data_IF_825245497936
#
_entry.id   IF_825245497936
#
_cell.length_a   1.000
_cell.length_b   1.000
_cell.length_c   1.000
_cell.angle_alpha   90.00
_cell.angle_beta   90.00
_cell.angle_gamma   90.00
#
_symmetry.space_group_name_H-M   'P 1'
#
loop_
_entity.id
_entity.type
_entity.pdbx_description
1 polymer ?
#
# COMPACT_ATOMS: atom_id res chain seq x y z
N UNK A 1 -8.80 -35.57 -3.95
CA UNK A 1 -8.14 -36.07 -5.38
C UNK A 1 -7.13 -37.31 -5.09
N UNK A 2 -7.45 -38.30 -5.17
CA UNK A 2 -6.76 -39.19 -4.58
C UNK A 2 -5.54 -39.51 -4.95
N UNK A 3 -4.47 -38.61 -5.46
CA UNK A 3 -3.61 -39.04 -6.27
C UNK A 3 -3.12 -37.75 -7.36
N UNK A 4 -3.48 -36.58 -7.54
CA UNK A 4 -3.33 -35.92 -8.26
C UNK A 4 -2.60 -34.61 -8.05
N UNK A 5 -2.44 -33.77 -8.55
CA UNK A 5 -1.77 -32.64 -8.15
C UNK A 5 -2.89 -31.62 -7.77
N UNK A 6 -2.06 -30.93 -6.87
CA UNK A 6 -3.77 -29.95 -6.05
C UNK A 6 -3.47 -29.32 -6.91
N UNK A 7 -4.65 -28.49 -6.23
CA UNK A 7 -5.38 -27.44 -6.87
C UNK A 7 -5.89 -26.52 -5.38
N UNK A 8 -5.93 -25.15 -5.69
CA UNK A 8 -6.33 -24.06 -5.02
C UNK A 8 -7.70 -23.22 -5.90
N UNK A 9 -8.82 -23.37 -4.90
CA UNK A 9 -10.26 -22.79 -5.31
C UNK A 9 -9.96 -21.44 -4.76
N UNK A 10 -10.14 -20.07 -5.12
CA UNK A 10 -10.43 -19.13 -4.57
C UNK A 10 -11.63 -18.26 -4.67
N UNK A 11 -12.30 -17.77 -3.61
CA UNK A 11 -14.13 -17.19 -4.22
C UNK A 11 -13.50 -16.11 -3.69
N UNK A 12 -13.96 -14.45 -3.91
CA UNK A 12 -14.06 -13.52 -3.72
C UNK A 12 -14.59 -12.98 -2.49
N UNK A 13 -14.24 -12.16 -1.40
CA UNK A 13 -15.44 -11.76 -0.41
C UNK A 13 -15.90 -10.44 -1.42
N UNK A 14 -16.83 -9.88 -0.78
CA UNK A 14 -17.33 -8.26 -1.24
C UNK A 14 -16.33 -7.42 -0.45
N UNK A 15 -15.46 -7.71 0.40
CA UNK A 15 -14.80 -6.10 0.99
C UNK A 15 -13.23 -6.43 0.00
N UNK A 16 -13.13 -7.42 -0.77
CA UNK A 16 -11.94 -7.75 -1.68
C UNK A 16 -11.71 -6.28 -3.12
N UNK A 17 -12.99 -5.69 -3.32
CA UNK A 17 -13.14 -4.98 -4.08
C UNK A 17 -14.87 -5.26 -4.98
N UNK A 18 -14.64 -4.33 -6.30
CA UNK A 18 -16.10 -4.56 -7.08
C UNK A 18 -16.46 -5.81 -7.74
N UNK A 19 -17.74 -6.81 -6.94
CA UNK A 19 -17.82 -7.76 -7.88
C UNK A 19 -17.55 -7.96 -8.92
N UNK A 20 -17.28 -8.64 -9.56
CA UNK A 20 -17.07 -9.54 -10.79
C UNK A 20 -15.76 -8.73 -11.53
N UNK A 21 -15.48 -7.54 -11.56
CA UNK A 21 -14.22 -7.01 -11.78
C UNK A 21 -12.96 -7.40 -11.35
N UNK A 22 -13.26 -7.70 -10.15
CA UNK A 22 -12.06 -7.94 -9.23
C UNK A 22 -11.40 -9.31 -9.60
N UNK A 23 -12.38 -10.30 -9.38
CA UNK A 23 -12.06 -11.43 -10.14
C UNK A 23 -11.25 -11.21 -11.69
N UNK A 24 -11.93 -10.96 -12.72
CA UNK A 24 -12.24 -10.25 -14.28
C UNK A 24 -10.36 -9.82 -14.23
N UNK A 25 -10.13 -8.85 -13.56
CA UNK A 25 -8.95 -8.01 -13.39
C UNK A 25 -7.96 -9.13 -12.61
N UNK A 26 -7.94 -9.77 -11.78
CA UNK A 26 -6.99 -10.90 -11.16
C UNK A 26 -7.19 -11.82 -12.31
N UNK A 27 -7.39 -12.21 -12.74
CA UNK A 27 -7.39 -13.66 -13.56
C UNK A 27 -6.80 -12.58 -15.17
N UNK A 28 -6.95 -11.76 -15.78
CA UNK A 28 -6.85 -11.19 -16.99
C UNK A 28 -5.11 -10.74 -16.32
N UNK A 29 -4.93 -10.24 -15.49
CA UNK A 29 -3.10 -9.55 -15.13
C UNK A 29 -2.60 -10.75 -14.95
N UNK A 30 -2.81 -11.70 -14.18
CA UNK A 30 -2.22 -13.20 -14.10
C UNK A 30 -1.94 -13.83 -15.95
N UNK A 31 -3.09 -13.80 -16.50
CA UNK A 31 -2.74 -14.18 -17.85
C UNK A 31 -2.35 -13.13 -18.98
N UNK A 32 -2.47 -12.48 -18.50
CA UNK A 32 -1.60 -11.39 -19.25
C UNK A 32 0.33 -11.26 -19.27
N UNK A 33 0.35 -11.25 -17.75
CA UNK A 33 2.32 -11.57 -17.16
C UNK A 33 2.26 -12.43 -17.45
N UNK A 34 1.71 -13.73 -17.39
CA UNK A 34 2.23 -14.96 -18.27
C UNK A 34 2.48 -15.34 -19.87
N UNK A 35 1.55 -14.33 -20.33
CA UNK A 35 2.02 -14.40 -21.74
C UNK A 35 3.10 -13.88 -22.25
N UNK A 36 3.64 -12.51 -21.54
CA UNK A 36 4.17 -11.68 -21.86
C UNK A 36 5.84 -11.90 -20.85
N UNK A 37 5.88 -12.84 -20.03
CA UNK A 37 7.27 -12.85 -19.19
C UNK A 37 7.43 -14.25 -18.33
N UNK A 38 8.40 -15.16 -18.39
CA UNK A 38 8.47 -16.42 -17.43
C UNK A 38 8.30 -15.25 -15.73
N UNK A 39 7.06 -15.40 -15.22
CA UNK A 39 7.17 -15.05 -13.81
C UNK A 39 6.62 -16.27 -13.43
N UNK A 40 6.78 -16.79 -11.85
CA UNK A 40 6.46 -17.98 -11.66
C UNK A 40 4.76 -17.89 -10.98
N UNK A 41 4.06 -17.65 -11.83
CA UNK A 41 3.01 -17.09 -11.17
C UNK A 41 2.30 -18.20 -12.13
N UNK A 42 1.26 -19.18 -10.58
CA UNK A 42 0.15 -20.15 -10.91
C UNK A 42 -0.80 -20.06 -11.88
N UNK A 43 -0.85 -20.92 -12.67
CA UNK A 43 -1.88 -21.01 -13.91
C UNK A 43 -3.54 -21.26 -13.73
N UNK A 44 -3.47 -20.40 -14.14
CA UNK A 44 -5.30 -20.33 -13.97
C UNK A 44 -6.29 -21.81 -14.68
N UNK A 45 -6.82 -22.33 -14.20
CA UNK A 45 -7.33 -23.68 -14.43
C UNK A 45 -8.83 -23.88 -14.85
N UNK A 46 -9.64 -22.99 -13.78
CA UNK A 46 -10.92 -22.31 -14.60
C UNK A 46 -11.28 -21.11 -13.73
N UNK A 47 -11.83 -20.39 -14.30
CA UNK A 47 -12.22 -19.47 -13.33
C UNK A 47 -13.85 -18.48 -13.86
N UNK A 48 -14.70 -17.77 -13.17
CA UNK A 48 -16.06 -17.26 -13.70
C UNK A 48 -16.01 -15.95 -13.02
N UNK A 49 -16.44 -14.71 -12.79
CA UNK A 49 -16.88 -13.68 -12.63
C UNK A 49 -18.36 -13.21 -12.56
N UNK A 50 -18.92 -14.52 -12.97
CA UNK A 50 -20.74 -14.14 -13.16
C UNK A 50 -21.14 -14.71 -11.74
N UNK A 51 -21.61 -14.42 -10.77
CA UNK A 51 -22.09 -15.03 -10.07
C UNK A 51 -23.82 -15.82 -10.12
N UNK A 52 -24.22 -15.89 -11.10
CA UNK A 52 -25.47 -16.79 -11.83
C UNK A 52 -24.86 -17.81 -12.10
N UNK A 53 -23.65 -18.25 -12.24
CA UNK A 53 -23.08 -19.44 -12.61
C UNK A 53 -23.58 -21.07 -11.74
N UNK A 54 -23.32 -21.74 -11.78
CA UNK A 54 -24.07 -23.38 -11.19
C UNK A 54 -23.30 -23.07 -9.75
N UNK A 55 -22.30 -22.65 -9.10
CA UNK A 55 -21.98 -22.44 -7.83
C UNK A 55 -22.40 -21.13 -7.42
N UNK A 56 -22.84 -20.17 -7.88
CA UNK A 56 -23.92 -19.49 -7.20
C UNK A 56 -22.75 -17.85 -6.15
N UNK A 57 -21.11 -17.93 -7.38
CA UNK A 57 -20.59 -17.46 -6.76
C UNK A 57 -19.65 -17.25 -7.61
N UNK A 58 -18.57 -15.80 -7.75
CA UNK A 58 -17.27 -15.95 -8.78
C UNK A 58 -16.29 -16.50 -7.98
N UNK A 59 -15.39 -17.20 -9.06
CA UNK A 59 -14.32 -18.31 -8.61
C UNK A 59 -13.21 -17.76 -8.98
N UNK A 60 -11.77 -18.69 -8.63
CA UNK A 60 -10.78 -18.55 -9.62
C UNK A 60 -10.32 -19.64 -8.79
N UNK A 61 -9.99 -21.04 -10.08
CA UNK A 61 -9.29 -22.47 -9.42
C UNK A 61 -8.11 -22.77 -10.04
N UNK A 62 -6.88 -22.56 -10.04
CA UNK A 62 -5.75 -22.33 -10.47
C UNK A 62 -4.63 -23.59 -9.71
N UNK A 63 -3.65 -23.73 -10.26
CA UNK A 63 -2.67 -24.70 -9.79
C UNK A 63 -2.12 -24.20 -8.59
N UNK A 64 -1.82 -25.30 -7.22
CA UNK A 64 -1.20 -25.02 -6.35
C UNK A 64 0.54 -24.56 -5.87
N UNK A 65 0.75 -23.89 -5.97
CA UNK A 65 2.33 -23.01 -6.11
C UNK A 65 3.21 -24.75 -4.93
N UNK A 66 4.01 -24.96 -5.62
CA UNK A 66 5.33 -26.03 -5.15
C UNK A 66 6.27 -24.84 -4.72
N UNK A 67 6.49 -25.32 -3.07
CA UNK A 67 7.57 -24.96 -2.05
C UNK A 67 7.43 -23.81 -1.32
N UNK A 68 7.39 -23.10 -0.44
CA UNK A 68 7.24 -23.52 0.88
C UNK A 68 7.16 -21.17 0.85
N UNK A 69 6.19 -20.91 1.93
CA UNK A 69 6.20 -19.27 2.08
C UNK A 69 7.43 -18.86 2.36
N UNK A 70 8.12 -17.33 1.65
CA UNK A 70 9.05 -16.79 2.15
C UNK A 70 9.03 -16.01 3.39
N UNK A 71 8.29 -16.04 3.83
CA UNK A 71 7.91 -15.72 5.32
C UNK A 71 8.34 -16.87 6.17
N UNK A 72 8.18 -17.86 6.22
CA UNK A 72 8.45 -19.12 7.27
C UNK A 72 10.09 -19.51 6.71
N UNK A 73 10.35 -19.28 5.62
CA UNK A 73 11.62 -19.65 5.48
C UNK A 73 12.64 -18.73 5.89
N UNK A 74 12.46 -16.79 5.82
CA UNK A 74 13.13 -15.56 5.48
C UNK A 74 13.93 -15.93 7.52
N UNK A 75 13.93 -16.32 7.90
CA UNK A 75 14.36 -16.44 9.35
C UNK A 75 15.35 -17.64 9.71
N UNK A 76 15.57 -18.57 8.67
CA UNK A 76 16.19 -19.75 8.58
C UNK A 76 17.44 -19.63 7.32
N UNK A 77 17.06 -18.69 6.99
CA UNK A 77 18.40 -17.86 5.69
C UNK A 77 19.61 -17.45 6.02
N UNK A 78 20.57 -17.87 5.16
CA UNK A 78 22.02 -17.06 5.98
C UNK A 78 21.84 -15.44 5.20
N UNK A 79 22.81 -14.08 5.45
CA UNK A 79 22.73 -13.31 5.07
C UNK A 79 22.88 -13.06 3.29
N UNK A 80 23.50 -14.20 3.09
CA UNK A 80 24.12 -14.48 1.24
C UNK A 80 22.52 -14.76 0.86
N UNK A 81 21.63 -15.34 1.41
CA UNK A 81 20.55 -16.13 1.04
C UNK A 81 19.70 -14.92 0.83
N UNK A 82 20.00 -14.03 1.81
CA UNK A 82 18.86 -13.10 2.18
C UNK A 82 19.09 -11.92 1.18
N UNK A 83 20.47 -11.89 0.43
CA UNK A 83 20.97 -10.82 -0.33
C UNK A 83 20.75 -11.26 -1.76
N UNK A 84 20.65 -12.57 -1.90
CA UNK A 84 20.65 -13.34 -3.50
C UNK A 84 18.93 -13.49 -3.28
N UNK A 85 18.34 -13.66 -2.64
CA UNK A 85 16.84 -13.51 -2.44
C UNK A 85 16.63 -12.16 -3.08
N UNK A 86 16.34 -11.42 -2.21
CA UNK A 86 15.93 -10.01 -2.49
C UNK A 86 16.71 -9.19 -3.75
N UNK A 87 17.79 -9.76 -4.43
CA UNK A 87 18.16 -9.21 -5.52
C UNK A 87 17.03 -10.05 -6.66
N UNK A 88 16.42 -11.25 -6.54
CA UNK A 88 16.21 -11.92 -7.47
C UNK A 88 14.63 -11.65 -7.35
N UNK A 89 14.11 -11.23 -6.53
CA UNK A 89 12.65 -10.18 -6.40
C UNK A 89 12.47 -8.62 -6.82
N UNK A 90 13.85 -8.35 -6.70
CA UNK A 90 14.33 -6.80 -7.36
C UNK A 90 14.07 -7.27 -8.66
N UNK A 91 14.88 -7.99 -9.32
CA UNK A 91 14.72 -8.27 -10.28
C UNK A 91 13.38 -8.83 -11.30
N UNK A 92 12.51 -9.40 -10.50
CA UNK A 92 11.49 -9.65 -10.97
C UNK A 92 10.40 -8.20 -11.11
N UNK A 93 10.58 -7.41 -10.03
CA UNK A 93 10.18 -6.00 -10.50
C UNK A 93 10.42 -5.27 -11.48
N UNK A 94 11.85 -5.13 -11.78
CA UNK A 94 12.23 -5.15 -12.74
C UNK A 94 11.56 -5.78 -14.40
N UNK A 95 11.44 -6.87 -14.25
CA UNK A 95 10.80 -7.64 -15.27
C UNK A 95 9.06 -6.77 -15.58
N UNK A 96 8.35 -6.75 -14.76
CA UNK A 96 7.22 -5.89 -14.50
C UNK A 96 7.13 -4.40 -14.74
N UNK A 97 8.38 -4.04 -14.39
CA UNK A 97 8.38 -2.61 -14.66
C UNK A 97 8.52 -2.26 -16.32
N UNK A 98 9.21 -2.99 -17.04
CA UNK A 98 9.66 -3.13 -18.82
C UNK A 98 8.25 -2.95 -19.63
N UNK A 99 6.84 -3.39 -18.91
CA UNK A 99 5.71 -3.27 -19.28
C UNK A 99 4.94 -1.80 -19.51
N UNK A 100 4.88 -1.52 -21.04
CA UNK A 100 4.07 0.29 -21.27
C UNK A 100 2.81 -0.50 -21.02
N UNK A 101 1.62 0.60 -20.94
CA UNK A 101 0.57 0.65 -20.51
C UNK A 101 -0.22 2.11 -21.21
N UNK A 102 -0.97 2.02 -21.23
CA UNK A 102 -1.83 3.34 -22.38
C UNK A 102 -2.48 4.20 -21.39
N UNK A 103 -2.58 3.83 -20.09
CA UNK A 103 -3.28 4.36 -19.20
C UNK A 103 -2.87 3.60 -17.46
N UNK A 104 -3.49 4.56 -16.38
CA UNK A 104 -3.47 4.21 -15.04
C UNK A 104 -5.07 3.37 -15.17
N UNK A 105 -4.72 2.17 -13.99
CA UNK A 105 -5.95 1.68 -13.89
C UNK A 105 -6.03 -0.26 -13.54
N UNK A 106 -6.88 -0.93 -14.13
CA UNK A 106 -6.48 -2.25 -13.90
C UNK A 106 -6.57 -2.60 -14.98
N UNK A 107 -5.82 -4.28 -15.22
CA UNK A 107 -6.00 -4.37 -16.39
C UNK A 107 -7.74 -6.03 -16.45
N UNK A 108 -8.00 -5.66 -17.64
CA UNK A 108 -9.07 -6.52 -18.11
C UNK A 108 -9.13 -7.03 -19.15
N UNK A 109 -10.21 -8.66 -18.90
CA UNK A 109 -10.08 -8.95 -20.55
C UNK A 109 -11.28 -7.63 -21.40
N UNK A 110 -10.87 -7.66 -22.89
CA UNK A 110 -11.67 -7.08 -23.61
C UNK A 110 -13.20 -7.27 -23.64
N UNK A 111 -13.58 -8.33 -23.46
CA UNK A 111 -15.00 -8.90 -23.31
C UNK A 111 -15.67 -8.89 -21.50
N UNK A 112 -15.25 -8.34 -20.82
CA UNK A 112 -15.19 -8.04 -19.05
C UNK A 112 -16.54 -6.91 -19.33
N UNK A 113 -17.10 -7.51 -17.67
CA UNK A 113 -18.28 -6.93 -17.75
C UNK A 113 -18.78 -5.30 -17.29
N UNK A 114 -17.36 -4.68 -17.81
CA UNK A 114 -17.18 -2.92 -18.16
C UNK A 114 -17.90 -2.23 -19.30
N UNK A 115 -18.60 -1.21 -18.84
CA UNK A 115 -19.50 -0.54 -20.32
C UNK A 115 -18.18 0.00 -21.25
N UNK A 116 -18.20 -0.14 -22.52
CA UNK A 116 -17.06 0.74 -23.57
C UNK A 116 -16.98 1.49 -23.15
N UNK A 117 -17.45 2.70 -22.36
CA UNK A 117 -16.76 4.44 -22.38
C UNK A 117 -15.72 3.99 -21.10
N UNK A 118 -16.06 2.64 -20.27
CA UNK A 118 -14.97 2.35 -19.29
C UNK A 118 -14.00 1.64 -19.78
N UNK A 119 -13.61 1.33 -20.61
CA UNK A 119 -12.25 0.56 -21.17
C UNK A 119 -12.03 1.46 -22.43
N UNK A 120 -10.74 1.63 -21.71
CA UNK A 120 -8.72 2.16 -22.83
C UNK A 120 -8.67 0.84 -23.69
N UNK A 121 -8.47 0.29 -24.72
CA UNK A 121 -8.32 -0.76 -26.09
C UNK A 121 -6.60 -0.34 -25.50
N UNK A 122 -6.22 -1.77 -25.44
CA UNK A 122 -4.78 -2.39 -24.65
C UNK A 122 -4.48 -3.43 -25.92
N UNK A 123 -3.41 -3.96 -25.58
CA UNK A 123 -3.19 -5.40 -26.74
C UNK A 123 -4.46 -6.43 -26.99
N UNK A 124 -4.13 -7.33 -27.92
CA UNK A 124 -5.07 -8.06 -28.09
C UNK A 124 -5.53 -9.10 -27.08
N UNK A 125 -7.17 -8.91 -26.76
CA UNK A 125 -8.07 -9.72 -25.83
C UNK A 125 -8.06 -8.87 -24.04
N UNK A 126 -7.23 -7.27 -24.31
CA UNK A 126 -7.22 -7.24 -23.11
C UNK A 126 -7.77 -5.16 -23.16
N UNK A 127 -7.82 -4.77 -22.12
CA UNK A 127 -8.21 -3.27 -22.33
C UNK A 127 -7.55 -2.85 -21.11
N UNK A 128 -7.71 -1.76 -20.10
CA UNK A 128 -7.91 -1.57 -18.92
C UNK A 128 -8.70 -0.33 -18.71
N UNK A 129 -9.36 -1.01 -17.41
CA UNK A 129 -10.39 -0.45 -16.86
C UNK A 129 -9.98 0.17 -15.70
N UNK A 130 -11.01 0.97 -15.05
CA UNK A 130 -10.95 1.03 -13.52
C UNK A 130 -10.31 0.50 -12.80
N UNK A 131 -9.34 1.34 -11.57
CA UNK A 131 -8.27 0.10 -10.73
C UNK A 131 -9.48 -0.80 -9.33
N UNK A 132 -9.19 -1.84 -9.90
CA UNK A 132 -10.14 -2.58 -8.56
C UNK A 132 -9.45 -2.57 -7.47
N UNK A 133 -8.86 -2.09 -7.00
CA UNK A 133 -8.73 -1.61 -5.31
C UNK A 133 -9.45 -0.51 -4.46
N UNK A 134 -10.06 -1.64 -3.11
CA UNK A 134 -10.91 -0.86 -2.67
C UNK A 134 -11.29 0.60 -2.28
N UNK A 135 -10.13 1.07 -2.59
CA UNK A 135 -10.09 2.64 -1.94
C UNK A 135 -10.16 3.32 -3.45
N UNK A 136 -10.67 2.93 -4.22
CA UNK A 136 -11.39 2.99 -5.57
C UNK A 136 -13.25 2.89 -5.35
N UNK A 137 -13.62 2.59 -4.54
CA UNK A 137 -14.84 2.31 -4.70
C UNK A 137 -15.44 1.81 -3.54
N UNK A 138 -16.07 2.90 -2.83
CA UNK A 138 -17.19 2.97 -2.17
C UNK A 138 -18.11 2.34 -2.04
N UNK A 139 -18.25 1.07 -1.21
CA UNK A 139 -19.51 0.09 -1.04
C UNK A 139 -19.29 -0.91 0.00
N UNK A 140 -19.06 -0.19 1.34
CA UNK A 140 -20.00 -0.26 2.62
C UNK A 140 -21.78 -0.27 2.66
N UNK A 141 -22.17 -1.10 2.75
CA UNK A 141 -23.66 -1.28 3.01
C UNK A 141 -23.89 0.02 3.90
N UNK A 142 -25.16 0.54 3.26
CA UNK A 142 -25.35 2.16 3.92
C UNK A 142 -24.69 3.25 3.28
N UNK A 143 -23.23 3.30 2.85
CA UNK A 143 -22.50 4.46 2.34
C UNK A 143 -23.39 4.88 0.95
N UNK A 144 -23.85 4.56 0.25
CA UNK A 144 -24.52 5.06 -1.08
C UNK A 144 -25.61 5.96 -0.78
N UNK A 145 -26.49 6.12 0.36
CA UNK A 145 -27.26 6.91 0.83
C UNK A 145 -26.64 8.28 1.40
N UNK A 146 -25.33 8.09 1.57
CA UNK A 146 -24.71 9.52 2.55
C UNK A 146 -24.67 10.53 1.23
N UNK A 147 -24.36 9.80 0.18
CA UNK A 147 -23.76 10.71 -1.15
C UNK A 147 -24.71 10.80 -2.15
N UNK A 148 -25.82 11.48 -1.91
CA UNK A 148 -26.36 12.00 -3.07
C UNK A 148 -25.54 13.08 -4.24
N UNK A 149 -24.39 12.92 -4.44
CA UNK A 149 -23.47 13.41 -5.61
C UNK A 149 -23.75 12.39 -6.86
N UNK A 150 -23.07 12.84 -7.77
CA UNK A 150 -22.32 12.21 -9.21
C UNK A 150 -21.32 11.30 -8.61
N UNK A 151 -21.51 10.04 -9.07
CA UNK A 151 -20.57 8.36 -9.10
C UNK A 151 -19.25 9.65 -9.71
N UNK A 152 -18.29 9.18 -8.43
CA UNK A 152 -16.98 9.32 -8.33
C UNK A 152 -16.34 8.84 -9.58
N UNK A 153 -15.31 9.75 -10.30
CA UNK A 153 -14.58 9.30 -11.64
C UNK A 153 -13.42 8.34 -11.26
N UNK A 154 -13.93 6.68 -11.54
CA UNK A 154 -13.34 5.48 -10.67
C UNK A 154 -12.14 5.33 -11.89
N UNK A 155 -11.95 6.23 -12.94
CA UNK A 155 -10.87 5.73 -13.81
C UNK A 155 -11.14 4.33 -15.18
N UNK A 156 -10.72 4.42 -16.38
CA UNK A 156 -9.13 4.25 -15.85
C UNK A 156 -9.06 5.99 -16.51
N UNK A 157 -7.66 5.99 -16.27
CA UNK A 157 -6.97 7.56 -16.54
C UNK A 157 -6.06 7.90 -17.49
N UNK A 158 -6.15 8.24 -18.65
CA UNK A 158 -5.28 8.03 -19.84
C UNK A 158 -3.90 9.28 -19.55
N UNK A 159 -4.05 9.63 -18.41
CA UNK A 159 -2.71 10.79 -18.26
C UNK A 159 -2.94 10.56 -16.45
N UNK A 160 -1.68 11.35 -15.95
CA UNK A 160 -1.53 12.12 -15.01
C UNK A 160 -2.70 12.85 -14.08
N UNK A 161 -2.73 14.19 -15.10
CA UNK A 161 -3.90 15.68 -14.72
C UNK A 161 -5.46 14.81 -14.85
N UNK A 162 -6.03 13.87 -15.35
CA UNK A 162 -7.05 13.06 -14.93
C UNK A 162 -6.99 12.28 -13.46
N UNK A 163 -5.45 11.44 -13.70
CA UNK A 163 -5.77 10.59 -12.31
C UNK A 163 -5.77 11.43 -11.31
N UNK A 164 -5.05 12.76 -11.22
CA UNK A 164 -4.83 13.46 -9.92
C UNK A 164 -5.71 14.37 -9.65
N UNK A 165 -6.51 14.47 -10.45
CA UNK A 165 -8.46 15.37 -10.52
C UNK A 165 -9.40 14.41 -9.60
N UNK A 166 -9.07 12.93 -8.94
CA UNK A 166 -9.75 11.98 -8.69
C UNK A 166 -9.41 12.27 -7.30
N UNK A 167 -10.42 13.53 -6.81
CA UNK A 167 -10.37 13.13 -4.99
C UNK A 167 -11.39 12.97 -4.55
N UNK A 168 -11.54 12.68 -3.50
CA UNK A 168 -12.99 11.65 -2.56
C UNK A 168 -13.32 12.25 -1.76
N UNK A 169 -14.47 11.85 -2.01
CA UNK A 169 -15.27 12.32 -0.58
C UNK A 169 -15.96 10.95 0.42
N UNK A 170 -15.18 10.96 1.37
CA UNK A 170 -15.62 9.88 2.99
C UNK A 170 -16.10 10.53 3.62
N UNK A 171 -16.90 9.55 4.49
CA UNK A 171 -16.92 10.33 6.15
C UNK A 171 -15.78 10.55 6.55
N UNK A 172 -15.41 11.47 6.80
CA UNK A 172 -14.60 12.23 7.66
C UNK A 172 -15.05 12.70 8.93
N UNK A 173 -14.00 12.39 10.28
CA UNK A 173 -14.02 12.64 11.51
C UNK A 173 -13.75 13.86 12.00
N UNK A 174 -13.33 15.05 10.97
CA UNK A 174 -13.22 16.48 11.57
C UNK A 174 -14.32 17.71 10.50
N UNK A 175 -14.06 18.58 10.31
CA UNK A 175 -14.41 19.96 10.45
C UNK A 175 -15.12 19.02 8.14
N UNK A 176 -15.87 18.77 8.02
CA UNK A 176 -16.22 18.57 6.28
C UNK A 176 -15.73 19.64 5.43
N UNK A 177 -16.20 21.23 6.06
CA UNK A 177 -15.77 22.50 5.18
C UNK A 177 -14.55 22.53 4.97
N UNK A 178 -13.91 22.20 6.11
CA UNK A 178 -12.45 22.46 5.71
C UNK A 178 -11.65 21.24 5.03
N UNK A 179 -11.68 20.00 5.28
CA UNK A 179 -11.24 19.02 4.33
C UNK A 179 -11.69 19.24 3.10
N UNK A 180 -13.23 19.74 2.38
CA UNK A 180 -13.17 19.97 1.50
C UNK A 180 -12.56 21.38 0.91
N UNK A 181 -12.29 22.18 1.53
CA UNK A 181 -11.12 23.16 1.41
C UNK A 181 -9.59 22.78 0.70
N UNK A 182 -9.29 21.85 1.79
CA UNK A 182 -7.59 21.32 2.11
C UNK A 182 -7.84 20.27 0.38
N UNK A 183 -8.84 19.86 0.31
CA UNK A 183 -8.83 18.78 -1.07
C UNK A 183 -8.64 20.11 -2.49
N UNK A 184 -9.79 20.81 -2.55
CA UNK A 184 -9.63 22.15 -3.40
C UNK A 184 -7.92 22.31 -3.82
N UNK A 185 -7.69 22.85 -2.43
CA UNK A 185 -6.41 23.43 -3.06
C UNK A 185 -5.64 22.31 -2.90
N UNK A 186 -5.37 21.29 -2.52
CA UNK A 186 -4.70 20.14 -2.89
C UNK A 186 -4.31 20.13 -4.45
N UNK A 187 -5.69 19.98 -5.22
CA UNK A 187 -6.32 19.99 -6.59
C UNK A 187 -5.30 21.00 -6.89
N UNK A 188 -5.49 22.28 -6.87
CA UNK A 188 -4.72 23.62 -7.41
C UNK A 188 -2.82 23.51 -7.46
N UNK A 189 -2.34 22.52 -6.17
CA UNK A 189 -1.17 22.59 -6.32
C UNK A 189 -0.91 21.21 -7.20
N UNK A 190 -1.41 20.10 -7.12
CA UNK A 190 -1.18 19.14 -7.97
C UNK A 190 -1.51 19.86 -9.11
N UNK A 191 -2.24 20.98 -9.86
CA UNK A 191 -2.23 20.78 -11.19
C UNK A 191 -1.11 21.92 -11.65
N UNK A 192 -0.30 22.77 -10.66
CA UNK A 192 0.98 22.94 -10.81
C UNK A 192 2.41 22.05 -10.60
N UNK A 193 1.98 21.23 -9.90
CA UNK A 193 3.11 20.17 -9.89
C UNK A 193 2.94 19.04 -11.42
N UNK A 194 2.19 18.51 -11.51
CA UNK A 194 1.78 18.00 -13.29
C UNK A 194 2.30 18.76 -14.49
N UNK A 195 3.19 20.38 -14.43
CA UNK A 195 3.37 20.96 -15.06
C UNK A 195 5.34 20.53 -15.34
N UNK A 196 5.62 19.90 -14.06
CA UNK A 196 6.97 19.89 -13.60
C UNK A 196 7.37 18.35 -14.44
N UNK A 197 8.41 18.56 -15.34
CA UNK A 197 8.87 17.23 -16.07
C UNK A 197 9.49 16.42 -15.21
N UNK A 198 9.88 16.70 -14.04
CA UNK A 198 10.46 15.62 -13.03
C UNK A 198 9.29 14.98 -12.75
N UNK A 199 8.18 15.72 -12.61
CA UNK A 199 7.14 14.55 -12.03
C UNK A 199 6.50 13.77 -13.05
N UNK A 200 6.05 14.50 -13.88
CA UNK A 200 5.90 13.68 -15.33
C UNK A 200 6.57 12.39 -16.04
N UNK A 201 8.13 12.56 -15.94
CA UNK A 201 8.80 12.02 -15.85
C UNK A 201 9.11 10.42 -15.22
N UNK A 202 8.52 10.77 -14.11
CA UNK A 202 8.61 10.16 -12.76
C UNK A 202 6.88 9.52 -12.83
N UNK A 203 6.10 9.66 -13.35
CA UNK A 203 4.82 9.21 -13.88
C UNK A 203 4.79 8.18 -14.66
N UNK A 204 5.66 7.56 -15.09
CA UNK A 204 5.06 6.43 -16.09
C UNK A 204 4.06 5.32 -15.37
N UNK A 205 3.19 4.78 -16.30
CA UNK A 205 2.56 3.67 -16.01
C UNK A 205 2.99 2.86 -15.81
N UNK A 206 2.97 2.38 -14.33
CA UNK A 206 3.66 0.94 -14.35
C UNK A 206 2.53 0.17 -13.57
N UNK A 207 2.94 -1.50 -13.92
CA UNK A 207 1.99 -2.64 -12.89
C UNK A 207 2.61 -2.94 -12.36
N UNK A 208 2.86 -2.73 -11.16
CA UNK A 208 3.22 -3.68 -9.80
C UNK A 208 2.84 -4.62 -9.15
N UNK A 209 3.27 -5.38 -8.54
CA UNK A 209 2.22 -6.71 -7.61
C UNK A 209 1.88 -5.65 -6.07
N UNK A 210 0.43 -5.67 -6.33
CA UNK A 210 -0.43 -4.86 -5.42
C UNK A 210 0.24 -4.88 -3.76
N UNK A 211 0.90 -6.23 -3.51
CA UNK A 211 0.75 -6.61 -1.89
C UNK A 211 2.34 -7.90 -2.22
N UNK A 212 3.44 -7.06 -2.25
CA UNK A 212 4.33 -8.04 -2.54
C UNK A 212 5.47 -7.70 -1.64
N UNK A 213 4.71 -8.92 -0.45
CA UNK A 213 5.47 -9.44 0.79
C UNK A 213 5.81 -10.94 0.62
N UNK A 214 6.70 -11.39 1.71
CA UNK A 214 7.36 -12.52 1.87
C UNK A 214 6.31 -13.71 1.96
N UNK A 215 5.01 -13.38 2.48
CA UNK A 215 3.73 -14.01 2.31
C UNK A 215 3.11 -14.46 1.14
N UNK A 216 3.08 -13.45 0.14
CA UNK A 216 2.67 -13.45 -1.35
C UNK A 216 3.77 -14.40 -1.86
N UNK A 217 4.94 -14.67 -1.42
CA UNK A 217 6.18 -15.35 -2.26
C UNK A 217 6.63 -16.59 -1.75
N UNK A 218 6.37 -17.45 -2.42
CA UNK A 218 7.06 -18.89 -2.46
C UNK A 218 8.26 -19.13 -2.90
N UNK A 219 9.27 -19.94 -2.42
CA UNK A 219 10.71 -19.94 -2.60
C UNK A 219 11.10 -21.70 -2.81
N UNK A 220 11.62 -22.04 -3.09
CA UNK A 220 12.45 -23.76 -2.95
C UNK A 220 12.51 -23.89 -1.97
N UNK A 221 12.01 -25.19 -1.07
CA UNK A 221 12.63 -25.76 0.25
C UNK A 221 13.68 -25.69 0.33
N UNK A 222 14.55 -26.23 -1.00
CA UNK A 222 16.12 -26.89 -1.05
C UNK A 222 16.89 -25.80 -1.12
N UNK A 223 16.47 -24.72 -1.92
CA UNK A 223 17.31 -23.34 -2.52
C UNK A 223 16.47 -22.23 -2.13
N UNK A 224 16.22 -21.69 -1.07
CA UNK A 224 15.21 -20.38 -0.66
C UNK A 224 15.59 -19.19 -1.62
N UNK A 225 16.79 -19.24 -2.58
CA UNK A 225 16.72 -18.57 -3.37
C UNK A 225 15.98 -18.21 -4.68
N UNK A 226 15.39 -19.16 -5.30
CA UNK A 226 14.83 -20.05 -5.98
C UNK A 226 13.13 -19.49 -5.94
N UNK A 227 12.85 -18.59 -6.54
CA UNK A 227 11.72 -18.06 -6.35
C UNK A 227 10.41 -19.22 -6.93
N UNK A 228 9.30 -20.11 -7.06
CA UNK A 228 8.74 -20.87 -6.75
C UNK A 228 7.06 -20.67 -7.15
N UNK A 229 7.05 -19.30 -6.67
CA UNK A 229 5.90 -18.92 -7.30
C UNK A 229 5.00 -17.36 -6.77
N UNK A 230 4.39 -16.62 -6.86
CA UNK A 230 3.87 -15.38 -6.40
C UNK A 230 2.31 -15.45 -7.06
N UNK A 231 1.84 -15.35 -5.68
CA UNK A 231 0.32 -15.28 -5.57
C UNK A 231 -0.13 -13.95 -5.33
N UNK A 232 -1.71 -14.27 -5.11
CA UNK A 232 -2.18 -13.16 -4.61
C UNK A 232 -2.09 -11.58 -5.95
N UNK A 233 -2.93 -11.51 -7.08
CA UNK A 233 -2.87 -10.51 -7.95
C UNK A 233 -3.93 -9.73 -8.06
N UNK A 234 -4.68 -10.51 -6.61
CA UNK A 234 -6.38 -9.03 -6.55
C UNK A 234 -5.54 -7.47 -6.29
N UNK A 235 -6.60 -6.79 -6.87
CA UNK A 235 -6.08 -5.17 -7.01
C UNK A 235 -5.22 -4.78 -7.69
N UNK A 236 -4.32 -5.35 -8.06
CA UNK A 236 -3.12 -4.93 -9.04
C UNK A 236 -3.53 -4.09 -10.11
N UNK A 237 -2.82 -3.03 -10.07
CA UNK A 237 -3.53 -1.92 -10.83
C UNK A 237 -2.17 -1.10 -11.59
N UNK A 238 -2.15 -0.55 -12.62
CA UNK A 238 -1.27 0.46 -13.32
C UNK A 238 -1.29 1.92 -12.86
N UNK A 239 -0.52 1.95 -11.55
CA UNK A 239 -0.44 3.44 -11.76
C UNK A 239 0.91 4.32 -11.88
N UNK A 240 1.13 5.27 -11.57
CA UNK A 240 1.98 6.49 -11.86
C UNK A 240 3.61 6.15 -10.95
N UNK A 241 4.92 5.64 -11.61
CA UNK A 241 5.98 5.46 -10.74
C UNK A 241 6.57 5.71 -9.40
N UNK A 242 5.87 6.71 -9.27
CA UNK A 242 5.82 7.24 -8.14
C UNK A 242 5.29 6.68 -7.07
N UNK A 243 3.93 6.43 -6.97
CA UNK A 243 3.00 5.60 -5.72
C UNK A 243 4.00 4.38 -5.10
N UNK A 244 4.57 3.78 -6.00
CA UNK A 244 5.15 2.52 -6.20
C UNK A 244 6.55 2.49 -5.42
N UNK A 245 6.86 4.02 -5.60
CA UNK A 245 8.49 4.21 -4.96
C UNK A 245 8.04 4.96 -3.33
N UNK A 246 6.76 4.55 -2.84
CA UNK A 246 6.66 5.52 -1.08
C UNK A 246 6.61 3.96 -0.59
N UNK A 247 6.74 2.48 -1.34
CA UNK A 247 6.43 1.43 -0.96
C UNK A 247 7.52 0.53 -0.30
N UNK A 248 8.62 0.35 0.28
CA UNK A 248 9.45 -0.71 0.08
C UNK A 248 9.23 -2.03 1.02
N UNK A 249 9.09 -3.15 -0.13
CA UNK A 249 8.85 -4.35 0.51
C UNK A 249 9.42 -5.20 1.23
N UNK A 250 8.69 -5.69 2.42
CA UNK A 250 9.33 -6.23 3.91
C UNK A 250 10.18 -6.76 3.77
N UNK A 251 10.93 -7.30 2.64
CA UNK A 251 12.22 -8.03 2.55
C UNK A 251 13.19 -6.97 2.35
N UNK A 252 13.08 -5.45 2.34
CA UNK A 252 14.18 -4.98 2.02
C UNK A 252 13.71 -3.38 2.29
N UNK A 253 12.89 -3.30 4.32
CA UNK A 253 12.56 -2.43 4.87
C UNK A 253 14.09 -2.30 5.12
N UNK A 254 14.47 -0.54 5.45
CA UNK A 254 15.28 -0.33 5.93
C UNK A 254 15.66 -0.55 7.19
N UNK A 255 16.50 -0.82 7.77
CA UNK A 255 16.53 -1.06 9.52
C UNK A 255 16.21 0.10 10.38
N UNK A 256 15.40 0.28 11.31
CA UNK A 256 15.36 1.05 12.60
C UNK A 256 16.26 1.03 13.08
N UNK A 257 17.91 1.65 12.98
CA UNK A 257 18.54 1.84 14.31
C UNK A 257 17.38 2.77 15.45
N UNK A 258 17.68 1.84 16.81
CA UNK A 258 17.10 2.54 17.72
C UNK A 258 18.18 3.44 17.99
N UNK A 259 17.72 5.12 18.68
CA UNK A 259 18.29 6.11 19.12
C UNK A 259 18.85 5.61 20.16
N UNK A 260 20.52 5.35 20.41
CA UNK A 260 21.22 5.19 21.53
C UNK A 260 20.54 6.17 22.59
N UNK A 261 20.10 5.38 23.10
CA UNK A 261 19.88 6.02 25.06
C UNK A 261 21.43 6.09 25.53
N UNK A 262 21.04 7.38 25.66
CA UNK A 262 22.61 8.00 26.32
C UNK A 262 22.53 7.86 27.71
N UNK A 263 21.87 7.25 28.64
CA UNK A 263 21.82 6.08 29.80
C UNK A 263 22.27 4.69 29.62
N UNK A 264 22.16 4.02 28.79
CA UNK A 264 22.26 2.87 29.00
C UNK A 264 24.22 2.68 28.41
N UNK A 265 24.64 2.79 29.20
CA UNK A 265 26.19 2.33 29.83
C UNK A 265 26.03 1.18 30.98
N UNK A 266 26.17 -0.19 29.73
CA UNK A 266 26.69 -1.11 30.28
C UNK A 266 26.83 -2.11 29.39
N UNK A 267 27.81 -2.70 29.21
CA UNK A 267 28.74 -3.41 28.62
C UNK A 267 28.25 -5.11 28.46
N UNK A 268 27.35 -5.29 28.50
CA UNK A 268 26.66 -6.78 28.86
C UNK A 268 26.57 -7.03 27.17
N UNK A 269 27.22 -7.59 26.29
CA UNK A 269 27.14 -8.00 25.04
C UNK A 269 26.76 -9.43 25.09
N UNK A 270 25.35 -9.53 25.67
CA UNK A 270 24.55 -10.86 25.86
C UNK A 270 24.21 -10.82 24.32
N UNK A 271 24.40 -12.26 24.24
CA UNK A 271 24.29 -13.70 22.77
C UNK A 271 22.93 -12.62 21.66
N UNK A 272 22.32 -12.58 22.77
CA UNK A 272 20.94 -11.42 21.93
C UNK A 272 21.41 -10.13 21.39
N UNK A 273 22.36 -9.28 22.06
CA UNK A 273 22.63 -8.01 21.36
C UNK A 273 23.26 -8.40 19.97
N UNK A 274 24.23 -9.22 20.07
CA UNK A 274 24.93 -9.83 18.79
C UNK A 274 24.30 -10.74 17.57
N UNK A 275 23.50 -10.99 18.13
CA UNK A 275 21.87 -11.21 16.88
C UNK A 275 21.03 -10.10 16.70
N UNK A 276 20.79 -8.97 17.43
CA UNK A 276 20.08 -8.25 16.76
C UNK A 276 21.18 -7.14 15.70
N UNK A 277 22.04 -7.17 16.45
CA UNK A 277 23.15 -6.35 15.29
C UNK A 277 23.40 -6.88 13.98
N UNK A 278 23.36 -8.65 14.12
CA UNK A 278 23.55 -9.21 12.60
C UNK A 278 22.15 -8.53 11.88
N UNK A 279 21.25 -9.11 12.47
CA UNK A 279 19.70 -9.17 11.75
C UNK A 279 19.72 -7.40 11.13
N UNK A 280 20.26 -6.38 11.62
CA UNK A 280 20.34 -5.25 12.12
C UNK A 280 20.78 -4.96 10.13
N UNK A 281 22.51 -5.41 10.09
CA UNK A 281 23.77 -5.54 9.40
C UNK A 281 22.83 -6.02 8.18
N UNK A 282 22.34 -7.21 8.31
CA UNK A 282 21.51 -8.23 7.18
C UNK A 282 20.31 -7.21 6.48
N UNK A 283 19.50 -6.65 7.38
CA UNK A 283 18.58 -5.80 6.91
C UNK A 283 18.70 -4.65 5.74
N UNK A 284 20.16 -3.79 6.59
CA UNK A 284 21.08 -3.10 5.74
C UNK A 284 21.35 -3.20 4.42
N UNK A 285 21.47 -4.62 4.71
CA UNK A 285 22.38 -5.51 3.10
C UNK A 285 20.74 -5.69 1.79
N UNK A 286 20.11 -6.14 2.57
CA UNK A 286 18.84 -6.71 1.69
C UNK A 286 18.31 -4.80 1.12
N UNK A 287 18.01 -3.64 1.91
CA UNK A 287 17.50 -2.33 1.80
C UNK A 287 18.66 -1.99 0.32
N UNK A 288 19.88 -2.15 0.64
CA UNK A 288 20.91 -1.28 -0.08
C UNK A 288 20.85 -2.36 -1.68
N UNK A 289 20.59 -3.45 -1.52
CA UNK A 289 20.49 -4.65 -2.78
C UNK A 289 19.43 -3.82 -3.37
N UNK A 290 18.57 -3.94 -2.56
CA UNK A 290 17.26 -3.42 -2.98
C UNK A 290 17.04 -1.82 -4.00
N UNK A 291 17.22 -1.07 -3.34
CA UNK A 291 17.75 -0.15 -4.03
C UNK A 291 18.70 0.69 -4.85
N UNK A 292 19.81 0.06 -4.94
CA UNK A 292 20.67 -0.35 -5.93
C UNK A 292 20.33 -1.06 -7.13
N UNK A 293 19.09 -1.97 -7.40
CA UNK A 293 18.71 -2.59 -8.30
C UNK A 293 17.80 -1.89 -9.11
N UNK A 294 16.62 -1.26 -8.25
CA UNK A 294 15.64 -0.05 -8.64
C UNK A 294 15.99 1.15 -9.36
N UNK A 295 16.91 1.71 -8.16
CA UNK A 295 17.77 3.56 -9.03
C UNK A 295 18.54 2.63 -10.47
N UNK A 296 19.55 1.77 -10.37
CA UNK A 296 20.30 1.48 -11.29
C UNK A 296 20.34 0.47 -12.76
N UNK A 297 18.98 -0.79 -12.47
CA UNK A 297 18.66 -1.38 -13.36
C UNK A 297 17.41 -1.12 -14.15
N UNK A 298 16.58 -0.44 -13.44
CA UNK A 298 15.46 -0.24 -14.15
C UNK A 298 15.16 1.33 -14.56
N UNK A 299 15.12 1.84 -15.72
CA UNK A 299 15.52 3.29 -16.66
C UNK A 299 13.95 3.65 -15.80
N UNK A 300 13.10 2.61 -16.15
CA UNK A 300 11.35 3.20 -16.08
C UNK A 300 11.03 3.69 -14.88
N UNK A 301 11.87 3.55 -13.83
CA UNK A 301 11.16 3.73 -12.08
C UNK A 301 12.48 4.41 -11.26
N UNK A 302 14.00 4.86 -12.16
CA UNK A 302 15.03 5.50 -11.80
C UNK A 302 14.30 6.82 -11.71
N UNK A 303 13.40 7.46 -11.98
CA UNK A 303 12.83 9.35 -12.04
C UNK A 303 12.19 9.21 -10.99
N UNK A 304 11.41 8.34 -10.65
CA UNK A 304 10.73 8.41 -9.47
C UNK A 304 11.19 8.17 -8.24
N UNK A 305 12.28 7.32 -7.98
CA UNK A 305 13.48 6.75 -7.20
C UNK A 305 14.44 8.25 -7.02
N UNK A 306 14.55 8.88 -7.74
CA UNK A 306 15.29 10.17 -7.82
C UNK A 306 14.65 11.78 -7.29
N UNK A 307 13.09 11.34 -7.50
CA UNK A 307 12.33 12.53 -7.12
C UNK A 307 12.24 13.02 -5.68
N UNK A 308 11.92 14.28 -5.30
CA UNK A 308 12.25 14.30 -3.70
C UNK A 308 10.66 14.19 -3.45
N UNK A 309 10.51 13.63 -2.18
CA UNK A 309 9.40 12.94 -1.58
C UNK A 309 8.51 14.14 -1.88
N UNK A 310 8.76 15.20 -1.49
CA UNK A 310 7.98 16.51 -1.31
C UNK A 310 7.18 16.64 -1.96
N UNK A 311 7.49 16.33 -3.72
CA UNK A 311 6.94 16.52 -4.71
C UNK A 311 5.69 15.82 -5.30
N UNK A 312 5.84 14.33 -4.33
CA UNK A 312 4.63 13.19 -4.95
C UNK A 312 3.99 12.89 -3.61
N UNK A 313 4.26 13.39 -2.27
CA UNK A 313 3.67 12.85 -1.21
C UNK A 313 1.93 13.68 -1.59
N UNK A 314 1.78 14.43 -1.25
CA UNK A 314 0.36 15.30 -1.93
C UNK A 314 -0.68 14.21 -2.69
N UNK A 315 0.16 13.71 -3.74
CA UNK A 315 -0.95 12.58 -4.48
C UNK A 315 -1.20 11.65 -3.49
N UNK A 316 -0.50 11.13 -3.24
CA UNK A 316 -0.75 9.42 -2.22
C UNK A 316 -1.40 10.24 -1.07
N UNK A 317 -1.58 11.14 -0.08
CA UNK A 317 -2.60 11.56 1.15
C UNK A 317 -3.78 12.49 0.30
N UNK A 318 -3.60 12.96 -0.84
CA UNK A 318 -5.06 13.12 -1.33
C UNK A 318 -6.15 12.53 -1.83
N UNK A 319 -5.48 11.24 -2.20
CA UNK A 319 -5.96 9.66 -2.28
C UNK A 319 -6.99 9.23 -0.61
N UNK A 320 -6.10 9.06 0.20
CA UNK A 320 -5.71 8.26 1.53
C UNK A 320 -6.23 9.35 2.85
N UNK A 321 -6.54 11.10 2.54
CA UNK A 321 -7.06 12.02 3.53
C UNK A 321 -8.18 11.36 4.32
N UNK A 322 -8.86 10.78 3.63
CA UNK A 322 -10.11 10.31 4.27
C UNK A 322 -9.85 9.21 5.59
N UNK A 323 -8.86 8.76 5.63
CA UNK A 323 -8.27 7.54 6.26
C UNK A 323 -7.03 8.39 7.66
N UNK A 324 -6.24 9.06 6.68
CA UNK A 324 -5.41 9.51 7.23
C UNK A 324 -5.51 10.59 7.89
N UNK A 325 -6.60 11.17 8.12
CA UNK A 325 -7.11 12.93 8.45
C UNK A 325 -5.91 14.13 7.82
N UNK A 326 -7.01 14.88 7.80
CA UNK A 326 -6.53 16.25 6.92
C UNK A 326 -5.78 16.80 7.41
N UNK A 327 -5.01 16.47 8.70
CA UNK A 327 -3.59 16.94 9.62
C UNK A 327 -2.46 16.58 8.43
N UNK A 328 -2.29 14.72 8.08
CA UNK A 328 -1.31 14.49 6.62
C UNK A 328 -1.31 15.45 5.58
N UNK A 329 -2.52 15.81 5.21
CA UNK A 329 -3.02 16.42 3.43
C UNK A 329 -2.40 17.89 4.02
N UNK A 330 -2.29 18.30 4.80
CA UNK A 330 -2.20 19.61 5.53
C UNK A 330 -0.41 20.05 5.44
N UNK A 331 -0.05 19.11 6.03
CA UNK A 331 1.56 18.79 6.64
C UNK A 331 2.20 18.93 5.10
N UNK A 332 1.98 18.11 4.21
CA UNK A 332 2.26 18.45 2.75
C UNK A 332 2.15 19.44 2.11
N UNK A 333 0.65 20.05 2.43
CA UNK A 333 1.19 21.40 1.81
C UNK A 333 1.55 22.81 2.30
N UNK A 334 2.43 22.43 3.70
CA UNK A 334 2.74 23.65 4.30
C UNK A 334 4.17 23.17 4.38
N UNK A 335 5.25 21.75 4.12
CA UNK A 335 6.24 21.54 3.73
C UNK A 335 6.43 22.09 2.66
N UNK A 336 5.18 21.75 1.25
CA UNK A 336 5.42 22.08 0.08
C UNK A 336 5.71 23.44 -0.05
N UNK A 337 4.53 24.32 0.46
CA UNK A 337 4.58 25.46 0.45
C UNK A 337 6.05 26.58 0.68
N UNK A 338 6.32 25.90 1.80
CA UNK A 338 7.63 26.25 2.78
C UNK A 338 8.81 26.01 1.46
N UNK A 339 9.03 25.25 0.71
CA UNK A 339 10.25 24.72 0.15
C UNK A 339 9.98 24.76 -1.59
N UNK A 340 8.41 25.62 -1.66
CA UNK A 340 8.28 25.62 -3.14
C UNK A 340 9.54 26.34 -4.02
N UNK A 341 10.12 27.13 -3.62
CA UNK A 341 11.27 28.05 -4.18
C UNK A 341 12.79 27.14 -4.38
N UNK A 342 12.66 26.63 -3.53
CA UNK A 342 13.90 25.64 -2.99
C UNK A 342 14.06 24.49 -4.26
N UNK A 343 12.93 23.70 -4.43
CA UNK A 343 12.41 22.70 -5.21
C UNK A 343 12.76 23.20 -6.52
N UNK A 344 12.52 24.55 -6.96
CA UNK A 344 12.39 25.13 -8.37
C UNK A 344 11.01 25.43 -8.92
N UNK A 345 9.98 25.31 -8.34
CA UNK A 345 9.15 25.24 -8.85
C UNK A 345 8.54 26.76 -9.02
N UNK A 346 7.78 26.97 -10.31
CA UNK A 346 7.72 28.17 -10.89
C UNK A 346 6.37 29.03 -10.46
N UNK A 347 6.57 30.08 -9.98
CA UNK A 347 5.81 31.62 -9.61
C UNK A 347 5.61 31.03 -8.04
N UNK A 348 3.78 30.95 -7.71
CA UNK A 348 3.56 31.16 -6.39
C UNK A 348 3.18 29.54 -6.11
N UNK A 349 3.13 29.08 -4.51
CA UNK A 349 2.40 28.09 -4.13
C UNK A 349 1.13 28.58 -4.07
N UNK A 350 -0.16 27.62 -4.60
CA UNK A 350 -1.31 28.15 -4.79
C UNK A 350 -2.04 28.04 -2.81
N UNK A 351 -1.25 27.30 -2.14
CA UNK A 351 -1.23 26.73 -0.55
C UNK A 351 -0.62 27.95 -0.04
N UNK A 352 -1.62 28.84 1.36
CA UNK A 352 -0.83 29.72 2.31
C UNK A 352 -1.30 29.46 2.99
N UNK A 353 -0.57 29.26 4.62
CA UNK A 353 -1.54 29.38 5.77
C UNK A 353 -1.63 30.19 6.71
N UNK A 354 -2.63 30.59 7.75
CA UNK A 354 -2.05 31.88 8.20
C UNK A 354 -1.60 31.50 9.53
N UNK A 355 -0.98 32.28 10.32
CA UNK A 355 -0.13 31.89 11.56
C UNK A 355 -1.45 30.90 12.82
N UNK A 356 -2.82 31.75 12.74
CA UNK A 356 -3.85 30.61 13.53
C UNK A 356 -3.99 29.10 12.53
N UNK A 357 -3.93 28.80 11.70
CA UNK A 357 -3.66 27.97 11.24
C UNK A 357 -2.71 26.89 11.36
N UNK A 358 -1.51 27.40 11.31
CA UNK A 358 -0.14 26.78 11.67
C UNK A 358 -0.30 26.19 13.42
N UNK A 359 -0.78 27.06 14.15
CA UNK A 359 -1.12 26.77 15.79
C UNK A 359 -1.75 25.49 15.51
N UNK A 360 -3.38 26.00 15.05
CA UNK A 360 -4.48 24.75 15.21
C UNK A 360 -3.96 23.43 14.71
N UNK A 361 -2.91 23.67 13.48
CA UNK A 361 -2.22 22.01 12.46
C UNK A 361 -1.61 21.66 13.36
N UNK A 362 -0.40 22.42 14.24
CA UNK A 362 0.73 21.64 14.85
C UNK A 362 0.19 20.60 16.14
N UNK A 363 -1.21 20.83 16.83
CA UNK A 363 -2.32 20.16 18.01
C UNK A 363 -2.84 18.67 17.02
N UNK A 364 -3.31 19.00 15.76
CA UNK A 364 -3.94 18.14 14.66
C UNK A 364 -3.23 17.35 14.44
N UNK A 365 -1.87 17.64 14.21
CA UNK A 365 -0.73 16.84 13.79
C UNK A 365 0.04 15.69 14.68
N UNK A 366 0.05 16.60 16.22
CA UNK A 366 0.54 15.65 17.22
C UNK A 366 -0.50 14.78 17.31
N UNK A 367 -1.57 14.93 17.36
CA UNK A 367 -2.45 13.77 17.52
C UNK A 367 -2.23 12.94 15.91
N UNK A 368 -2.28 12.71 15.12
CA UNK A 368 -2.31 11.95 13.94
C UNK A 368 -0.87 11.69 14.40
N UNK A 369 0.45 11.95 14.44
CA UNK A 369 1.52 11.00 14.69
C UNK A 369 1.29 10.63 15.88
N UNK A 370 0.72 10.96 17.39
CA UNK A 370 0.59 9.86 18.25
C UNK A 370 -0.10 8.41 17.48
N UNK A 371 -1.44 8.97 16.70
CA UNK A 371 -1.90 7.66 16.27
C UNK A 371 -1.02 6.38 15.32
N UNK A 372 -0.14 7.48 14.58
CA UNK A 372 1.06 6.56 13.60
C UNK A 372 1.43 5.73 14.78
N UNK A 373 2.36 6.34 15.39
CA UNK A 373 3.23 5.83 16.87
C UNK A 373 2.57 4.59 16.99
N UNK A 374 1.03 4.69 17.72
CA UNK A 374 0.34 3.48 18.45
C UNK A 374 -0.31 2.85 17.61
N UNK A 375 -0.29 2.64 16.03
CA UNK A 375 -0.53 1.68 14.95
C UNK A 375 1.02 0.90 14.96
N UNK A 376 2.27 1.59 14.81
CA UNK A 376 3.44 0.55 15.13
C UNK A 376 3.79 0.07 16.03
N UNK A 377 3.42 0.32 17.44
CA UNK A 377 3.77 -0.37 18.40
C UNK A 377 2.55 -1.57 18.73
N UNK A 378 1.54 -1.49 18.30
CA UNK A 378 0.48 -2.37 17.95
C UNK A 378 1.17 -3.18 17.14
N UNK A 379 1.71 -3.10 15.78
CA UNK A 379 1.72 -4.15 15.18
C UNK A 379 3.30 -4.90 15.71
N UNK A 380 4.12 -3.89 16.22
CA UNK A 380 4.87 -4.57 16.81
C UNK A 380 4.60 -5.97 17.66
N UNK A 381 3.80 -5.18 19.25
CA UNK A 381 3.19 -6.13 20.34
C UNK A 381 2.04 -6.87 20.22
N UNK A 382 1.72 -6.81 18.90
CA UNK A 382 0.25 -7.83 18.67
C UNK A 382 1.45 -9.05 17.32
N UNK A 383 2.66 -8.63 16.73
CA UNK A 383 3.13 -9.53 15.53
C UNK A 383 2.44 -9.55 14.59
N UNK A 384 1.79 -8.51 13.73
CA UNK A 384 0.90 -8.23 13.21
C UNK A 384 1.92 -7.61 11.98
N UNK A 385 1.34 -8.18 10.51
CA UNK A 385 2.16 -7.07 9.62
C UNK A 385 1.50 -5.81 9.40
N UNK A 386 1.91 -4.74 8.75
CA UNK A 386 1.31 -3.60 8.37
C UNK A 386 -0.31 -3.32 8.02
N UNK A 387 -0.48 -4.48 7.47
CA UNK A 387 -2.33 -4.25 7.23
C UNK A 387 -2.83 -5.21 8.05
N UNK A 388 -2.30 -5.27 9.60
CA UNK A 388 -3.28 -6.45 10.46
C UNK A 388 -3.49 -7.82 10.57
N UNK A 389 -2.64 -8.21 9.06
CA UNK A 389 -2.63 -9.38 8.83
C UNK A 389 -1.62 -10.38 9.95
N UNK A 390 -2.13 -11.70 10.40
CA UNK A 390 -1.77 -12.91 11.57
C UNK A 390 -2.35 -13.90 10.89
N UNK A 391 -1.57 -14.92 11.38
CA UNK A 391 -2.08 -16.21 10.85
C UNK A 391 -3.11 -16.69 11.58
N UNK A 392 -3.66 -17.92 11.05
CA UNK A 392 -5.15 -18.34 11.29
C UNK A 392 -4.97 -18.87 12.51
N UNK A 393 -3.99 -19.77 13.13
CA UNK A 393 -3.39 -20.32 14.00
C UNK A 393 -2.68 -19.36 15.31
N UNK A 394 -2.47 -18.03 15.22
CA UNK A 394 -2.29 -17.03 16.16
C UNK A 394 -3.68 -16.17 15.96
N UNK A 395 -4.47 -16.16 15.45
CA UNK A 395 -5.98 -15.67 15.86
C UNK A 395 -6.56 -15.23 17.25
N UNK A 396 -6.33 -16.52 17.99
CA UNK A 396 -7.23 -15.89 19.75
C UNK A 396 -6.54 -15.52 20.37
N UNK A 397 -5.05 -15.47 20.29
CA UNK A 397 -3.53 -14.92 20.75
C UNK A 397 -3.67 -13.55 20.81
N UNK A 398 -3.43 -13.30 19.35
CA UNK A 398 -3.39 -12.08 18.82
C UNK A 398 -4.84 -10.87 19.06
N UNK A 399 -6.08 -11.69 19.03
CA UNK A 399 -7.43 -10.84 19.79
C UNK A 399 -7.17 -10.56 21.02
N UNK A 400 -7.05 -11.64 21.60
CA UNK A 400 -6.55 -11.46 23.16
C UNK A 400 -5.66 -10.35 23.70
N UNK A 401 -4.79 -10.77 23.12
CA UNK A 401 -3.28 -9.29 23.16
C UNK A 401 -4.15 -8.02 22.79
N UNK A 402 -4.52 -8.01 21.56
CA UNK A 402 -4.94 -6.52 21.33
C UNK A 402 -6.47 -5.96 22.31
N UNK A 403 -7.03 -6.73 22.53
CA UNK A 403 -7.98 -6.53 23.67
C UNK A 403 -7.43 -5.68 25.19
N UNK A 404 -6.41 -6.59 25.79
CA UNK A 404 -5.33 -6.08 26.59
C UNK A 404 -4.90 -4.94 26.53
N UNK A 405 -4.21 -4.63 25.21
CA UNK A 405 -3.57 -3.38 25.13
C UNK A 405 -4.94 -2.39 25.01
N UNK A 406 -5.85 -2.57 24.46
CA UNK A 406 -7.22 -1.55 24.12
C UNK A 406 -7.55 -1.02 25.36
N UNK A 407 -7.66 -2.15 27.10
CA UNK A 407 -8.18 -1.99 28.11
C UNK A 407 -6.88 -1.46 28.94
N UNK A 408 -5.46 -1.34 28.59
CA UNK A 408 -4.11 -0.65 28.97
C UNK A 408 -4.15 0.98 28.48
N UNK A 409 -4.55 0.65 27.52
CA UNK A 409 -4.62 2.18 27.14
C UNK A 409 -5.80 3.50 27.17
N UNK A 410 -6.96 2.41 27.07
CA UNK A 410 -7.97 3.58 27.93
C UNK A 410 -8.00 3.21 29.80
N UNK A 411 -7.34 2.81 30.34
CA UNK A 411 -7.07 2.73 31.82
C UNK A 411 -5.99 4.18 31.78
N UNK A 412 -4.75 4.06 30.94
CA UNK A 412 -3.64 5.46 31.20
C UNK A 412 -4.87 6.42 30.40
N UNK A 413 -5.77 6.78 29.47
CA UNK A 413 -6.07 7.64 29.56
C UNK A 413 -7.16 8.13 30.36
N UNK A 414 -7.76 7.18 31.62
CA UNK A 414 -8.99 7.56 32.75
C UNK A 414 -7.42 8.03 33.45
N UNK A 415 -6.19 7.71 33.95
CA UNK A 415 -5.37 8.09 34.90
C UNK A 415 -4.99 9.63 34.49
N UNK A 416 -4.75 9.91 33.27
CA UNK A 416 -4.39 10.87 32.64
C UNK A 416 -5.56 11.81 32.79
N UNK A 417 -6.70 11.77 32.04
CA UNK A 417 -8.00 12.62 32.45
C UNK A 417 -8.12 12.93 33.97
N UNK A 418 -7.84 12.01 34.84
CA UNK A 418 -7.51 12.09 36.43
C UNK A 418 -7.14 13.37 36.60
N UNK A 419 -5.61 13.41 36.30
CA UNK A 419 -4.30 13.94 36.88
C UNK A 419 -4.75 15.71 35.82
N UNK A 420 -5.71 15.75 34.82
CA UNK A 420 -6.28 17.42 34.07
C UNK A 420 -5.03 17.39 32.96
N UNK A 421 -4.47 16.11 32.58
CA UNK A 421 -3.70 16.52 30.77
C UNK A 421 -4.88 16.06 30.08
N UNK A 422 -4.20 16.49 28.95
CA UNK A 422 -5.28 16.60 27.89
C UNK A 422 -5.76 15.26 26.71
N UNK A 423 -5.16 14.12 27.73
CA UNK A 423 -5.63 13.04 27.16
C UNK A 423 -6.99 12.30 27.60
N UNK A 424 -8.05 12.50 27.07
CA UNK A 424 -9.29 11.99 27.72
C UNK A 424 -9.95 10.54 27.57
N UNK A 425 -10.66 9.89 27.99
CA UNK A 425 -11.13 8.80 27.72
C UNK A 425 -11.77 8.67 26.16
N UNK A 426 -12.79 9.73 26.08
CA UNK A 426 -13.29 10.34 24.83
C UNK A 426 -12.39 10.13 23.70
N UNK A 427 -10.81 10.74 23.78
CA UNK A 427 -10.02 10.87 23.15
C UNK A 427 -9.83 9.61 22.47
N UNK A 428 -9.21 9.01 23.66
CA UNK A 428 -8.34 8.05 23.35
C UNK A 428 -8.96 6.85 22.78
N UNK A 429 -10.17 6.66 23.06
CA UNK A 429 -11.34 5.75 21.82
C UNK A 429 -11.52 6.39 20.76
N UNK A 430 -11.11 7.48 20.35
CA UNK A 430 -11.45 8.27 18.89
C UNK A 430 -10.35 7.85 18.09
N UNK A 431 -8.67 8.13 18.81
CA UNK A 431 -7.56 7.88 18.51
C UNK A 431 -7.28 5.99 18.63
N UNK A 432 -7.97 5.12 19.01
CA UNK A 432 -7.85 3.66 18.70
C UNK A 432 -7.57 3.22 17.05
N UNK A 433 -6.89 2.94 16.57
CA UNK A 433 -7.01 2.39 15.49
C UNK A 433 -7.29 1.39 14.72
N UNK A 434 -8.05 0.46 15.39
CA UNK A 434 -9.08 -0.43 15.02
C UNK A 434 -9.98 -0.50 15.50
N UNK A 435 -10.79 -2.27 15.39
CA UNK A 435 -12.70 -1.89 16.31
C UNK A 435 -11.53 -3.03 17.16
N UNK A 436 -12.22 -1.99 18.73
CA UNK A 436 -11.78 -2.90 20.05
C UNK A 436 -13.20 -3.83 20.51
N UNK A 437 -14.22 -4.25 19.37
CA UNK A 437 -15.09 -5.27 19.82
C UNK A 437 -15.29 -6.48 19.72
#
# INVERSE_FOLDING_TARGET
MDNGPCIVARVPTGIAGPPRLTTNSEVATMTYLQSKMSLPIPKILDWNDDPSNPTGTEYIIQEHVTGVQLHQEWHKMNPEQHMLCTKALSLTIKKMASLDFPAYGSLYFSDSPLDSDSKIPFEQGFCVGPPCSPVFWNRNPGENELYNGPSPNCGPWKDLPSYSANTRKFPYQGSIQDHVRLLKTSREVMQKLIEDKRIVDAAAPVLLHSDFHKRNIYVSAEEPTVITGLIDWQSASIEPAFIYDNETPDFATPPIVPEEDPHENEPNETQNSRQKERELKDASVCHQTYDVVMKLLIPKLRPARLLDPTLFRLFHYSHTSWRDSAAAVRQELIELSARWAELGLDGRCPYSSTEAELKQHARDYEDFEAVQALKLWLKDNLDTNSDGWIPNDAWDAAKAAHRAAYDEWIQTAKEAESNGEDMTVAKANKMWPFDAR
#
